data_IF_932579205109
#
_entry.id   IF_932579205109
#
_cell.length_a   1.000
_cell.length_b   1.000
_cell.length_c   1.000
_cell.angle_alpha   90.00
_cell.angle_beta   90.00
_cell.angle_gamma   90.00
#
_symmetry.space_group_name_H-M   'P 1'
#
loop_
_entity.id
_entity.type
_entity.pdbx_description
1 polymer ?
#
# COMPACT_ATOMS: atom_id res chain seq x y z
N UNK A 1 -13.99 -16.86 10.34
CA UNK A 1 -13.13 -17.68 11.60
C UNK A 1 -12.96 -16.69 12.08
N UNK A 2 -12.35 -16.62 13.75
CA UNK A 2 -12.00 -15.78 14.77
C UNK A 2 -10.31 -15.38 14.19
N UNK A 3 -9.54 -16.19 13.12
CA UNK A 3 -7.79 -15.86 12.85
C UNK A 3 -7.73 -14.89 11.92
N UNK A 4 -9.04 -14.95 10.92
CA UNK A 4 -9.17 -14.17 9.31
C UNK A 4 -9.65 -12.57 9.97
N UNK A 5 -9.91 -12.16 11.31
CA UNK A 5 -10.54 -11.09 11.68
C UNK A 5 -9.44 -10.94 12.22
N UNK A 6 -8.86 -10.89 13.26
CA UNK A 6 -7.71 -10.85 13.58
C UNK A 6 -6.43 -10.36 12.80
N UNK A 7 -6.35 -11.22 11.51
CA UNK A 7 -5.19 -10.48 10.75
C UNK A 7 -6.13 -9.39 10.01
N UNK A 8 -7.02 -8.90 9.94
CA UNK A 8 -8.14 -7.58 9.12
C UNK A 8 -7.58 -6.81 9.80
N UNK A 9 -7.86 -7.12 11.21
CA UNK A 9 -7.80 -5.59 12.08
C UNK A 9 -6.31 -5.32 12.14
N UNK A 10 -5.42 -6.73 11.88
CA UNK A 10 -4.04 -6.19 11.85
C UNK A 10 -3.57 -5.22 10.53
N UNK A 11 -4.01 -5.72 9.46
CA UNK A 11 -3.53 -5.16 8.21
C UNK A 11 -4.27 -3.86 8.31
N UNK A 12 -5.55 -3.48 8.94
CA UNK A 12 -6.30 -1.92 9.18
C UNK A 12 -5.35 -1.36 9.62
N UNK A 13 -4.21 -1.61 10.59
CA UNK A 13 -3.80 -1.04 12.01
C UNK A 13 -2.78 -0.43 11.01
N UNK A 14 -1.83 -1.63 10.33
CA UNK A 14 -0.85 -1.19 9.86
C UNK A 14 -1.21 -0.04 8.55
N UNK A 15 -2.24 -0.06 7.94
CA UNK A 15 -2.68 0.71 6.70
C UNK A 15 -2.85 2.38 7.73
N UNK A 16 -3.43 2.23 8.58
CA UNK A 16 -3.61 3.66 9.75
C UNK A 16 -2.00 4.10 9.77
N UNK A 17 -1.57 3.44 10.61
CA UNK A 17 0.05 3.47 10.77
C UNK A 17 0.85 4.01 9.70
N UNK A 18 0.35 3.12 8.69
CA UNK A 18 1.52 3.77 7.14
C UNK A 18 0.91 5.35 6.83
N UNK A 19 -0.50 5.36 6.56
CA UNK A 19 -1.38 6.54 6.76
C UNK A 19 -0.80 7.86 7.33
N UNK A 20 0.13 7.26 9.02
CA UNK A 20 0.47 8.24 9.95
C UNK A 20 1.91 8.49 9.65
N UNK A 21 2.53 7.59 8.96
CA UNK A 21 3.85 7.88 8.60
C UNK A 21 4.39 8.58 6.94
N UNK A 22 3.14 8.44 6.09
CA UNK A 22 3.31 9.11 5.27
C UNK A 22 3.64 10.40 5.00
N UNK A 23 3.31 11.70 6.38
CA UNK A 23 4.30 12.76 6.31
C UNK A 23 5.73 13.03 6.92
N UNK A 24 6.23 11.70 7.22
CA UNK A 24 7.41 11.37 6.81
C UNK A 24 8.28 11.23 6.03
N UNK A 25 7.67 10.32 5.30
CA UNK A 25 8.11 9.75 4.04
C UNK A 25 7.78 11.08 2.92
N UNK A 26 7.08 11.69 2.79
CA UNK A 26 7.68 12.91 1.99
C UNK A 26 8.43 13.39 1.96
N UNK A 27 9.40 13.35 3.47
CA UNK A 27 10.54 14.58 3.40
C UNK A 27 11.83 13.56 3.30
N UNK A 28 11.48 12.64 2.95
CA UNK A 28 12.57 11.65 2.31
C UNK A 28 13.23 11.64 0.98
N UNK A 29 14.15 11.48 0.66
CA UNK A 29 14.41 11.54 -0.80
C UNK A 29 14.19 10.33 -1.05
N UNK A 30 13.67 10.02 -2.68
CA UNK A 30 13.50 8.94 -3.06
C UNK A 30 14.41 7.65 -3.00
N UNK A 31 13.99 6.93 -1.90
CA UNK A 31 15.12 5.44 -1.82
C UNK A 31 14.24 4.37 -2.28
N UNK A 32 14.75 3.04 -3.28
CA UNK A 32 14.12 2.08 -3.49
C UNK A 32 13.33 1.37 -2.24
N UNK A 33 13.62 1.48 -1.03
CA UNK A 33 12.69 1.04 0.62
C UNK A 33 11.64 1.77 0.84
N UNK A 34 11.35 2.59 -0.46
CA UNK A 34 9.51 2.55 -0.26
C UNK A 34 8.80 1.64 -1.13
N UNK A 35 9.05 0.78 -1.81
CA UNK A 35 8.66 -0.45 -2.36
C UNK A 35 8.17 -1.32 -0.96
N UNK A 36 8.74 -0.98 -0.12
CA UNK A 36 8.36 -2.09 1.32
C UNK A 36 6.46 -1.63 1.31
N UNK A 37 6.19 -0.11 1.36
CA UNK A 37 4.93 0.05 2.17
C UNK A 37 3.76 -0.23 0.85
N UNK A 38 4.75 -1.02 -0.77
CA UNK A 38 3.21 -1.02 -1.25
C UNK A 38 2.69 -2.60 -0.79
N UNK A 39 3.30 -3.43 -0.09
CA UNK A 39 3.27 -4.60 0.47
C UNK A 39 2.35 -4.75 1.39
N UNK A 40 1.92 -4.19 2.57
CA UNK A 40 1.25 -4.02 3.24
C UNK A 40 0.04 -3.34 3.10
N UNK A 41 -0.15 -2.48 1.88
CA UNK A 41 -1.17 -2.31 1.29
C UNK A 41 -1.62 -3.19 0.57
N UNK A 42 -1.18 -3.73 -0.41
CA UNK A 42 -1.65 -5.05 -1.09
C UNK A 42 -2.42 -5.82 -0.14
N UNK A 43 -1.80 -6.48 0.66
CA UNK A 43 -2.07 -7.93 1.69
C UNK A 43 -3.40 -6.79 2.24
N UNK A 44 -4.07 -5.33 2.89
CA UNK A 44 -4.88 -4.89 3.24
C UNK A 44 -5.91 -5.24 2.62
N UNK A 45 -5.83 -4.63 0.58
CA UNK A 45 -7.02 -4.73 -0.32
C UNK A 45 -7.17 -5.90 -0.51
N UNK A 46 -6.36 -7.35 -0.18
CA UNK A 46 -6.60 -8.75 -0.67
C UNK A 46 -7.67 -9.03 0.69
N UNK A 47 -6.97 -8.61 1.55
CA UNK A 47 -8.10 -9.01 2.95
C UNK A 47 -9.75 -8.11 2.79
N UNK A 48 -9.31 -6.94 2.60
CA UNK A 48 -10.55 -6.20 1.97
C UNK A 48 -11.75 -6.98 1.35
N UNK A 49 -10.91 -7.48 0.18
CA UNK A 49 -12.03 -8.03 -0.95
C UNK A 49 -12.20 -9.51 -0.43
N UNK A 50 -11.63 -10.66 0.73
CA UNK A 50 -11.71 -11.54 0.84
C UNK A 50 -13.08 -11.32 1.86
N UNK A 51 -13.10 -10.08 2.73
CA UNK A 51 -14.21 -9.90 3.66
C UNK A 51 -15.12 -9.27 2.97
N UNK A 52 -15.35 -8.82 2.23
CA UNK A 52 -16.64 -8.45 1.04
C UNK A 52 -17.20 -9.56 0.80
N UNK A 53 -16.39 -10.59 0.01
CA UNK A 53 -16.83 -12.12 -0.45
C UNK A 53 -17.60 -12.61 0.89
N UNK A 54 -17.07 -12.34 2.36
CA UNK A 54 -18.10 -13.22 3.33
C UNK A 54 -18.85 -12.58 3.83
N UNK A 55 -19.43 -11.36 3.51
CA UNK A 55 -20.12 -10.80 4.39
C UNK A 55 -21.33 -10.33 3.45
N UNK A 56 -21.09 -10.35 2.12
CA UNK A 56 -21.89 -9.72 0.61
C UNK A 56 -22.49 -7.97 0.93
N UNK A 57 -21.77 -7.76 1.96
CA UNK A 57 -21.97 -6.25 2.32
C UNK A 57 -21.38 -5.44 1.06
N UNK A 58 -22.54 -4.75 0.25
CA UNK A 58 -21.90 -3.45 -0.58
C UNK A 58 -20.44 -2.46 -0.02
N UNK A 59 -20.64 -2.27 1.68
CA UNK A 59 -20.00 -1.56 1.69
C UNK A 59 -19.03 -1.89 1.80
N UNK A 60 -18.12 -3.13 2.43
CA UNK A 60 -16.71 -3.48 2.11
C UNK A 60 -16.36 -3.67 0.69
N UNK A 61 -17.54 -4.13 -0.67
CA UNK A 61 -17.49 -3.64 -1.94
C UNK A 61 -16.61 -2.41 -2.26
N UNK A 62 -16.94 -1.23 -2.33
CA UNK A 62 -16.23 0.13 -1.97
C UNK A 62 -15.34 0.54 -1.37
N UNK A 63 -14.97 -0.33 -0.09
CA UNK A 63 -13.58 0.21 0.68
C UNK A 63 -12.78 -0.54 -0.29
N UNK A 64 -12.54 -1.82 -0.61
CA UNK A 64 -12.24 -2.57 -1.64
C UNK A 64 -11.24 -1.89 -2.43
N UNK A 65 -12.30 -1.18 -3.60
CA UNK A 65 -12.22 -0.86 -4.74
C UNK A 65 -11.23 0.44 -4.21
N UNK A 66 -11.54 1.51 -3.74
CA UNK A 66 -11.41 2.95 -2.90
C UNK A 66 -10.00 2.40 -2.62
N UNK A 67 -9.19 1.38 -1.57
CA UNK A 67 -8.14 0.93 -1.06
C UNK A 67 -7.22 0.55 -2.92
N UNK A 68 -7.80 -0.63 -3.57
CA UNK A 68 -7.46 -1.06 -4.46
C UNK A 68 -6.73 -0.09 -5.90
N UNK A 69 -7.97 0.79 -5.58
CA UNK A 69 -7.31 2.13 -6.59
C UNK A 69 -6.32 3.17 -6.23
N UNK A 70 -6.32 3.32 -4.75
CA UNK A 70 -5.25 4.08 -4.25
C UNK A 70 -4.07 3.26 -4.07
N UNK A 71 -3.72 1.97 -3.97
CA UNK A 71 -2.73 0.98 -3.90
C UNK A 71 -2.06 1.34 -5.46
N UNK A 72 -3.26 1.25 -6.73
CA UNK A 72 -2.44 1.39 -7.92
C UNK A 72 -1.82 2.62 -8.13
N UNK A 73 -2.22 3.66 -7.69
CA UNK A 73 -1.54 4.75 -8.04
C UNK A 73 -0.23 5.57 -7.60
N UNK A 74 -0.46 4.62 -5.94
CA UNK A 74 0.81 4.32 -5.32
C UNK A 74 1.58 3.43 -5.96
N UNK A 75 1.58 2.91 -6.41
CA UNK A 75 2.33 1.74 -7.30
C UNK A 75 2.24 2.67 -8.61
N UNK A 76 1.96 3.39 -9.28
CA UNK A 76 2.22 3.94 -10.56
C UNK A 76 2.67 5.06 -10.03
N UNK A 77 2.75 5.76 -9.11
CA UNK A 77 3.66 6.79 -8.50
C UNK A 77 4.98 6.75 -8.17
N UNK A 78 5.21 5.45 -7.70
CA UNK A 78 6.80 4.65 -6.86
C UNK A 78 7.34 4.47 -8.96
N UNK A 79 7.01 3.22 -9.96
CA UNK A 79 6.70 3.20 -10.79
C UNK A 79 7.50 4.48 -12.08
N UNK A 80 6.93 5.37 -11.57
CA UNK A 80 6.89 6.49 -12.15
C UNK A 80 8.41 7.14 -12.06
N UNK A 81 8.54 7.54 -10.55
CA UNK A 81 9.92 7.72 -9.21
C UNK A 81 10.99 6.85 -9.84
N UNK A 82 10.64 5.96 -10.00
CA UNK A 82 11.63 4.46 -9.99
C UNK A 82 12.23 4.85 -11.31
N UNK A 83 11.12 4.98 -12.51
CA UNK A 83 11.93 4.97 -14.01
C UNK A 83 12.18 6.24 -14.17
N UNK A 84 12.22 7.42 -13.64
CA UNK A 84 12.82 8.60 -13.56
C UNK A 84 14.43 8.48 -12.81
N UNK A 85 14.50 8.42 -12.07
CA UNK A 85 15.80 7.91 -11.17
C UNK A 85 16.59 6.99 -11.97
N UNK A 86 16.27 5.96 -12.65
CA UNK A 86 16.96 4.51 -13.42
C UNK A 86 17.58 5.90 -14.70
N UNK A 87 16.09 6.89 -15.35
CA UNK A 87 16.81 7.30 -16.21
C UNK A 87 17.69 8.59 -16.45
N UNK A 88 18.31 8.61 -14.80
CA UNK A 88 18.88 10.36 -13.95
C UNK A 88 20.32 9.12 -13.70
N UNK A 89 20.31 8.12 -14.06
CA UNK A 89 21.26 7.25 -14.15
C UNK A 89 21.65 7.10 -12.28
N UNK A 90 21.19 7.59 -11.32
CA UNK A 90 21.34 7.60 -9.90
C UNK A 90 21.06 6.61 -8.99
N UNK A 91 20.83 5.55 -9.95
CA UNK A 91 20.77 4.38 -9.34
C UNK A 91 22.20 3.18 -9.29
N UNK A 92 23.45 4.10 -9.63
CA UNK A 92 24.58 3.47 -9.73
C UNK A 92 25.52 4.24 -9.32
N UNK A 93 25.40 5.13 -8.32
CA UNK A 93 26.53 5.70 -7.33
C UNK A 93 26.14 5.29 -6.10
N UNK A 94 26.78 4.40 -5.93
CA UNK A 94 27.14 3.77 -4.12
C UNK A 94 26.94 5.22 -3.32
N UNK A 95 26.08 4.74 -2.43
CA UNK A 95 25.93 4.93 -1.00
C UNK A 95 27.40 5.49 -0.47
#
# INVERSE_FOLDING_TARGET
DGFANVLYYFALFVFLFLIGQLGMLRKVRFFLSWWAYSFPLAAFTVASVLMHRQTGLLFFEVVSWVIFVFLVAVILLLAVLTLRSVARSQICVEE
#
